data_IF_702425745542
#
_entry.id   IF_702425745542
#
_cell.length_a   1.000
_cell.length_b   1.000
_cell.length_c   1.000
_cell.angle_alpha   90.00
_cell.angle_beta   90.00
_cell.angle_gamma   90.00
#
_symmetry.space_group_name_H-M   'P 1'
#
loop_
_entity.id
_entity.type
_entity.pdbx_description
1 polymer ?
#
# COMPACT_ATOMS: atom_id res chain seq x y z
N UNK A 1 -16.20 9.15 18.73
CA UNK A 1 -14.89 7.38 18.92
C UNK A 1 -14.06 7.94 19.69
N UNK A 2 -14.12 7.17 21.25
CA UNK A 2 -13.08 7.71 22.17
C UNK A 2 -11.70 6.79 21.56
N UNK A 3 -10.65 7.84 21.75
CA UNK A 3 -9.40 7.08 21.27
C UNK A 3 -9.10 6.44 22.75
N UNK A 4 -8.32 5.54 22.93
CA UNK A 4 -7.68 4.61 23.46
C UNK A 4 -6.52 4.74 23.89
N UNK A 5 -5.63 5.44 24.62
CA UNK A 5 -4.30 5.83 24.58
C UNK A 5 -3.54 4.51 24.96
N UNK A 6 -3.26 4.15 23.92
CA UNK A 6 -2.24 3.33 23.33
C UNK A 6 -1.05 3.43 23.89
N UNK A 7 -0.10 2.34 24.92
CA UNK A 7 1.14 2.80 25.49
C UNK A 7 2.22 1.75 24.59
N UNK A 8 3.17 1.99 24.03
CA UNK A 8 4.88 1.70 23.30
C UNK A 8 4.70 0.28 23.41
N UNK A 9 4.35 -0.45 24.79
CA UNK A 9 4.58 -1.70 24.95
C UNK A 9 3.27 -2.47 24.68
N UNK A 10 2.03 -1.99 24.36
CA UNK A 10 0.67 -2.68 24.27
C UNK A 10 0.61 -3.48 22.96
N UNK A 11 0.35 -4.18 22.86
CA UNK A 11 0.15 -5.21 21.12
C UNK A 11 -2.02 -4.57 20.67
N UNK A 12 -1.72 -3.38 20.49
CA UNK A 12 -3.63 -3.21 20.39
C UNK A 12 -3.79 -2.99 18.93
N UNK A 13 -3.08 -3.91 17.74
CA UNK A 13 -2.97 -3.91 16.63
C UNK A 13 -4.41 -4.37 16.09
N UNK A 14 -4.98 -4.54 15.07
CA UNK A 14 -6.28 -4.68 14.99
C UNK A 14 -5.94 -6.91 14.70
N UNK A 15 -4.61 -7.16 14.10
CA UNK A 15 -4.63 -8.61 14.49
C UNK A 15 -4.76 -9.60 15.48
N UNK A 16 -3.84 -8.73 16.63
CA UNK A 16 -4.29 -9.46 17.85
C UNK A 16 -5.12 -9.25 18.74
N UNK A 17 -6.08 -7.67 18.57
CA UNK A 17 -7.34 -7.62 19.00
C UNK A 17 -8.65 -9.08 18.68
N UNK A 18 -8.28 -8.73 17.28
CA UNK A 18 -8.70 -9.78 16.34
C UNK A 18 -8.95 -11.92 16.89
N UNK A 19 -7.95 -12.08 17.58
CA UNK A 19 -7.29 -12.75 18.33
C UNK A 19 -7.93 -13.08 19.39
N UNK A 20 -7.32 -12.42 20.69
CA UNK A 20 -7.86 -12.10 21.67
C UNK A 20 -9.62 -11.98 20.99
N UNK A 21 -10.47 -11.58 20.82
CA UNK A 21 -12.10 -11.59 20.37
C UNK A 21 -12.15 -12.90 20.00
N UNK A 22 -11.53 -13.42 19.16
CA UNK A 22 -11.87 -15.06 19.09
C UNK A 22 -11.64 -15.97 20.05
N UNK A 23 -10.57 -15.88 20.77
CA UNK A 23 -10.66 -16.41 21.87
C UNK A 23 -11.78 -16.25 22.76
N UNK A 24 -12.01 -15.19 23.44
CA UNK A 24 -12.83 -15.45 24.23
C UNK A 24 -14.46 -15.23 24.13
N UNK A 25 -14.04 -15.52 22.35
CA UNK A 25 -15.61 -15.85 22.16
C UNK A 25 -15.76 -17.65 21.76
N UNK A 26 -14.68 -18.18 21.90
CA UNK A 26 -13.99 -19.80 21.70
C UNK A 26 -15.30 -20.83 22.51
N UNK A 27 -15.80 -22.03 22.36
CA UNK A 27 -16.02 -22.85 22.96
C UNK A 27 -15.56 -23.41 24.47
N UNK A 28 -14.29 -23.16 24.85
CA UNK A 28 -13.58 -22.57 25.69
C UNK A 28 -13.12 -21.59 25.77
N UNK A 29 -13.27 -20.35 26.15
CA UNK A 29 -12.97 -19.02 26.46
C UNK A 29 -11.79 -18.77 27.12
N UNK A 30 -10.98 -18.16 26.63
CA UNK A 30 -9.62 -17.38 27.66
C UNK A 30 -9.77 -16.63 28.78
N UNK A 31 -8.99 -16.61 29.95
CA UNK A 31 -9.51 -15.80 31.17
C UNK A 31 -9.46 -14.68 30.66
N UNK A 32 -9.55 -13.99 31.53
CA UNK A 32 -9.54 -12.44 31.41
C UNK A 32 -8.13 -11.87 31.23
N UNK A 33 -7.40 -12.65 32.59
CA UNK A 33 -6.25 -12.22 32.84
C UNK A 33 -5.70 -12.66 31.84
N UNK A 34 -5.12 -13.37 31.30
CA UNK A 34 -5.13 -14.49 29.86
C UNK A 34 -4.46 -13.31 28.27
N UNK A 35 -6.25 -13.15 28.22
CA UNK A 35 -6.53 -12.03 27.38
C UNK A 35 -5.81 -10.53 27.78
N UNK A 36 -5.88 -10.51 28.76
CA UNK A 36 -4.67 -8.70 28.95
C UNK A 36 -3.42 -9.45 29.12
N UNK A 37 -2.86 -10.68 29.65
CA UNK A 37 -1.78 -11.16 28.95
C UNK A 37 -1.31 -11.17 27.36
N UNK A 38 -2.03 -11.27 26.52
CA UNK A 38 -1.66 -11.56 24.87
C UNK A 38 -1.78 -10.06 24.29
N UNK A 39 -2.47 -9.18 25.17
CA UNK A 39 -2.62 -8.10 24.51
C UNK A 39 -1.12 -7.08 25.47
N UNK A 40 -0.33 -7.54 26.21
CA UNK A 40 0.10 -6.91 27.06
C UNK A 40 -0.13 -5.80 28.06
N UNK A 41 -1.23 -5.78 28.43
CA UNK A 41 -1.84 -4.76 29.73
C UNK A 41 -1.71 -5.31 30.72
N UNK A 42 -1.68 -4.03 31.47
CA UNK A 42 -2.39 -4.16 33.07
C UNK A 42 -3.50 -4.97 33.22
N UNK A 43 -3.39 -6.29 33.70
CA UNK A 43 -4.64 -6.74 34.32
C UNK A 43 -5.71 -5.71 34.73
N UNK A 44 -6.70 -5.62 33.99
CA UNK A 44 -7.67 -4.52 33.88
C UNK A 44 -8.98 -4.93 33.33
N UNK A 45 -9.84 -5.43 34.30
CA UNK A 45 -11.02 -6.06 33.66
C UNK A 45 -12.27 -5.06 32.47
N UNK A 46 -11.95 -3.86 33.14
CA UNK A 46 -12.67 -2.70 32.55
C UNK A 46 -12.06 -2.41 31.66
N UNK A 47 -10.74 -2.04 31.53
CA UNK A 47 -10.08 -1.99 30.14
C UNK A 47 -10.31 -2.02 29.36
N UNK A 48 -9.88 -3.90 29.50
CA UNK A 48 -9.70 -5.30 28.64
C UNK A 48 -11.35 -5.04 28.27
N UNK A 49 -12.42 -4.74 28.60
CA UNK A 49 -14.17 -4.92 28.39
C UNK A 49 -14.19 -4.06 27.71
N UNK A 50 -13.59 -2.47 27.38
CA UNK A 50 -13.85 -1.00 27.29
C UNK A 50 -13.00 -1.43 25.22
N UNK A 51 -11.67 -1.67 25.76
CA UNK A 51 -10.85 -2.11 24.47
C UNK A 51 -11.57 -2.99 23.50
N UNK A 52 -11.73 -4.46 23.97
CA UNK A 52 -13.13 -5.22 23.28
C UNK A 52 -14.34 -4.81 22.65
N UNK A 53 -15.05 -3.89 23.34
CA UNK A 53 -16.27 -3.44 22.71
C UNK A 53 -15.78 -2.13 21.64
N UNK A 54 -14.95 -1.13 21.94
CA UNK A 54 -14.48 -0.51 20.70
C UNK A 54 -14.36 -0.77 19.44
N UNK A 55 -13.68 -2.47 19.89
CA UNK A 55 -12.61 -2.68 18.94
C UNK A 55 -14.24 -3.71 18.19
N UNK A 56 -15.22 -4.08 18.84
CA UNK A 56 -16.51 -4.46 18.01
C UNK A 56 -17.10 -3.64 17.65
N UNK A 57 -17.04 -2.69 17.59
CA UNK A 57 -18.10 -1.44 17.13
C UNK A 57 -17.10 -0.87 16.14
N UNK A 58 -15.92 -0.86 15.66
CA UNK A 58 -14.97 -0.76 14.80
C UNK A 58 -15.23 -1.63 13.86
N UNK A 59 -15.51 -2.81 13.79
CA UNK A 59 -15.64 -3.65 12.72
C UNK A 59 -17.30 -4.30 12.86
N UNK A 60 -17.75 -3.46 13.40
CA UNK A 60 -19.39 -3.35 12.77
C UNK A 60 -19.55 -2.51 12.13
N UNK A 61 -19.03 -0.78 12.40
CA UNK A 61 -19.06 0.26 11.36
C UNK A 61 -18.11 -0.05 10.16
N UNK A 62 -17.08 -0.60 10.07
CA UNK A 62 -16.40 -0.99 9.00
C UNK A 62 -17.20 -1.99 7.75
N UNK A 63 -17.82 -2.74 8.51
CA UNK A 63 -19.06 -4.03 8.15
C UNK A 63 -20.21 -3.22 7.23
N UNK A 64 -20.55 -2.10 7.86
CA UNK A 64 -21.68 -1.57 7.45
C UNK A 64 -21.44 -0.97 6.13
N UNK A 65 -20.06 -0.19 6.53
CA UNK A 65 -19.42 0.79 5.42
C UNK A 65 -19.70 0.53 3.99
N UNK A 66 -18.59 -1.07 4.46
CA UNK A 66 -18.09 -2.13 3.34
C UNK A 66 -19.75 -2.56 2.64
N UNK A 67 -20.74 -2.80 3.67
CA UNK A 67 -22.03 -3.08 2.74
C UNK A 67 -22.68 -2.21 2.01
N UNK A 68 -22.48 -0.77 2.46
CA UNK A 68 -23.07 0.35 1.92
C UNK A 68 -22.63 0.53 0.40
N UNK A 69 -20.91 0.61 0.82
CA UNK A 69 -20.48 0.95 -0.39
C UNK A 69 -20.26 -0.70 -1.91
N UNK A 70 -20.99 -1.80 -1.34
CA UNK A 70 -21.16 -2.82 -2.13
C UNK A 70 -22.00 -2.38 -3.59
N UNK A 71 -21.32 -2.75 -4.61
CA UNK A 71 -22.07 -2.60 -6.18
C UNK A 71 -21.86 -1.12 -6.51
N UNK A 72 -21.57 -0.09 -5.58
CA UNK A 72 -21.02 0.86 -6.44
C UNK A 72 -20.15 1.39 -7.18
N UNK A 73 -20.39 2.32 -7.97
CA UNK A 73 -18.89 3.00 -8.64
C UNK A 73 -18.21 3.54 -7.84
N UNK A 74 -17.00 3.37 -8.72
CA UNK A 74 -15.89 4.01 -7.66
C UNK A 74 -16.34 5.39 -7.86
N UNK A 75 -15.97 6.70 -6.89
CA UNK A 75 -16.17 7.96 -6.79
C UNK A 75 -14.51 8.62 -7.49
N UNK A 76 -14.78 9.66 -8.01
CA UNK A 76 -13.52 10.33 -7.83
C UNK A 76 -12.57 10.81 -7.09
N UNK A 77 -12.88 10.59 -5.69
CA UNK A 77 -11.93 10.72 -4.19
C UNK A 77 -11.48 9.13 -4.41
N UNK A 78 -12.14 8.40 -4.44
CA UNK A 78 -12.06 6.65 -4.26
C UNK A 78 -10.43 6.81 -5.68
N UNK A 79 -11.27 6.88 -6.53
CA UNK A 79 -9.94 6.80 -7.93
C UNK A 79 -8.89 7.78 -7.37
N UNK A 80 -8.69 8.93 -7.39
CA UNK A 80 -7.26 9.64 -6.58
C UNK A 80 -6.88 8.91 -5.55
N UNK A 81 -7.55 8.39 -4.71
CA UNK A 81 -6.89 8.32 -3.13
C UNK A 81 -6.09 6.76 -3.22
N UNK A 82 -6.97 5.85 -4.45
CA UNK A 82 -6.21 4.55 -4.89
C UNK A 82 -4.80 5.34 -5.26
N UNK A 83 -4.98 5.58 -6.52
CA UNK A 83 -3.48 5.72 -7.02
C UNK A 83 -2.87 6.45 -6.36
N UNK A 84 -2.96 7.54 -5.61
CA UNK A 84 -2.28 8.17 -4.76
C UNK A 84 -1.43 6.79 -3.39
N UNK A 85 -2.09 6.65 -2.80
CA UNK A 85 -1.79 5.54 -1.97
C UNK A 85 -0.87 4.07 -2.45
N UNK A 86 -1.75 4.21 -3.69
CA UNK A 86 -0.56 2.82 -4.46
C UNK A 86 0.74 3.37 -5.18
N UNK A 87 0.42 4.78 -5.53
CA UNK A 87 2.43 4.74 -5.80
C UNK A 87 2.69 5.27 -4.66
N UNK A 88 2.15 5.43 -3.53
CA UNK A 88 2.77 5.63 -2.37
C UNK A 88 3.51 4.57 -1.54
N UNK A 89 3.51 3.20 -2.48
CA UNK A 89 4.04 1.73 -2.16
C UNK A 89 2.76 1.10 -1.03
N UNK A 90 1.78 1.59 -0.63
CA UNK A 90 0.53 0.87 0.18
C UNK A 90 0.17 -0.15 -0.73
N UNK A 91 0.14 -1.31 0.28
CA UNK A 91 -0.39 -2.45 -0.02
C UNK A 91 -1.90 -2.27 -0.71
N UNK A 92 -2.53 -2.80 -1.46
CA UNK A 92 -4.15 -3.48 -1.88
C UNK A 92 -4.59 -3.39 -0.76
N UNK A 93 -4.26 -4.13 0.17
CA UNK A 93 -5.21 -4.56 1.41
C UNK A 93 -5.63 -3.24 2.39
N UNK A 94 -4.61 -2.62 2.31
CA UNK A 94 -4.77 -1.62 3.01
C UNK A 94 -5.44 -0.13 2.57
N UNK A 95 -5.31 -0.36 0.78
CA UNK A 95 -6.08 0.99 0.39
C UNK A 95 -7.61 0.32 0.55
N UNK A 96 -7.89 -0.69 0.33
CA UNK A 96 -8.97 -1.56 0.18
C UNK A 96 -9.74 -1.75 1.43
N UNK A 97 -9.23 -1.79 2.69
CA UNK A 97 -9.60 -0.87 3.78
C UNK A 97 -9.75 0.26 4.44
N UNK A 98 -8.78 1.14 3.97
CA UNK A 98 -9.32 2.67 3.80
C UNK A 98 -9.79 3.09 3.19
N UNK A 99 -10.41 2.41 1.71
CA UNK A 99 -11.50 2.84 0.90
C UNK A 99 -12.91 2.20 1.66
N UNK A 100 -13.03 1.10 2.43
CA UNK A 100 -14.24 0.21 2.88
C UNK A 100 -14.62 -0.31 1.69
N UNK A 101 -13.44 -1.22 0.68
CA UNK A 101 -13.95 -1.75 -0.66
C UNK A 101 -12.84 -3.32 -0.49
N UNK A 102 -13.52 -3.91 -1.24
CA UNK A 102 -12.53 -5.23 -1.66
C UNK A 102 -11.29 -5.20 -2.65
N UNK A 103 -10.20 -5.47 -1.87
CA UNK A 103 -8.97 -5.60 -2.83
C UNK A 103 -9.12 -6.14 -4.40
N UNK A 104 -9.97 -7.28 -4.70
CA UNK A 104 -10.41 -6.90 -6.24
C UNK A 104 -10.78 -5.74 -6.52
N UNK A 105 -11.91 -5.17 -5.95
CA UNK A 105 -12.15 -3.64 -6.41
C UNK A 105 -11.15 -3.09 -6.89
N UNK A 106 -10.05 -2.82 -5.68
CA UNK A 106 -8.94 -1.86 -5.72
C UNK A 106 -8.42 -2.22 -7.31
N UNK A 107 -8.08 -3.66 -6.99
CA UNK A 107 -7.14 -4.04 -8.44
C UNK A 107 -7.48 -4.04 -9.77
N UNK A 108 -8.77 -4.10 -10.03
CA UNK A 108 -9.84 -3.68 -10.91
C UNK A 108 -9.98 -2.06 -11.00
N UNK A 109 -10.04 -1.65 -10.39
CA UNK A 109 -9.81 0.06 -10.20
C UNK A 109 -8.38 0.39 -10.54
N UNK A 110 -7.27 -0.11 -10.53
CA UNK A 110 -5.60 0.11 -10.61
C UNK A 110 -6.00 0.26 -12.25
N UNK A 111 -5.78 -1.17 -12.77
CA UNK A 111 -6.09 -1.65 -14.21
C UNK A 111 -7.24 -0.61 -15.35
N UNK A 112 -7.89 -0.46 -14.47
CA UNK A 112 -9.23 0.13 -15.40
C UNK A 112 -8.64 1.72 -15.41
N UNK A 113 -7.75 2.53 -14.71
CA UNK A 113 -7.36 3.60 -14.70
C UNK A 113 -6.12 3.64 -15.51
N UNK A 114 -5.37 2.65 -15.68
CA UNK A 114 -4.01 2.97 -16.21
C UNK A 114 -2.78 2.55 -15.41
N UNK A 115 -3.29 2.42 -14.00
CA UNK A 115 -1.45 2.62 -13.29
C UNK A 115 -1.33 0.63 -13.17
N UNK A 116 0.05 0.88 -13.70
CA UNK A 116 0.86 -0.35 -13.48
C UNK A 116 1.08 -1.10 -12.42
N UNK A 117 0.66 -2.39 -12.26
CA UNK A 117 0.94 -3.18 -11.20
C UNK A 117 1.58 -4.29 -11.11
N UNK A 118 2.14 -3.90 -9.64
CA UNK A 118 3.23 -4.85 -8.95
C UNK A 118 3.32 -6.29 -9.66
N UNK A 119 3.85 -7.19 -9.90
CA UNK A 119 4.00 -8.35 -10.31
C UNK A 119 3.66 -9.44 -9.27
N UNK A 120 3.37 -10.44 -9.68
CA UNK A 120 3.55 -11.75 -8.57
C UNK A 120 5.13 -11.89 -8.17
N UNK A 121 5.80 -12.26 -6.75
CA UNK A 121 7.00 -12.33 -6.61
C UNK A 121 7.64 -12.91 -7.58
N UNK A 122 6.63 -14.74 -7.50
CA UNK A 122 7.31 -15.44 -8.73
C UNK A 122 7.76 -14.58 -9.88
N UNK A 123 7.37 -13.70 -10.55
CA UNK A 123 7.97 -13.18 -11.80
C UNK A 123 8.49 -12.12 -12.03
N UNK A 124 9.41 -11.80 -10.22
CA UNK A 124 10.29 -10.61 -9.94
C UNK A 124 11.35 -11.32 -10.51
N UNK A 125 12.09 -10.48 -11.35
CA UNK A 125 13.38 -10.92 -11.55
C UNK A 125 14.13 -11.46 -12.56
N UNK A 126 12.71 -12.33 -13.51
CA UNK A 126 12.57 -12.06 -14.99
C UNK A 126 13.29 -11.15 -15.64
N UNK A 127 13.88 -10.74 -16.73
CA UNK A 127 14.16 -9.78 -17.47
C UNK A 127 12.86 -8.98 -17.66
N UNK A 128 12.70 -8.08 -17.33
CA UNK A 128 11.50 -7.16 -17.58
C UNK A 128 10.97 -7.28 -19.01
N UNK A 129 10.03 -7.54 -19.34
CA UNK A 129 8.94 -8.00 -20.56
C UNK A 129 8.46 -6.61 -20.61
N UNK A 130 8.48 -6.06 -21.15
CA UNK A 130 8.33 -4.53 -21.87
C UNK A 130 6.99 -4.44 -21.87
N UNK A 131 6.34 -5.56 -22.74
CA UNK A 131 4.60 -5.77 -22.75
C UNK A 131 3.99 -5.48 -21.36
N UNK A 132 4.96 -5.12 -19.99
CA UNK A 132 3.76 -5.44 -19.04
C UNK A 132 3.27 -3.89 -18.65
N UNK A 133 4.20 -3.07 -19.27
CA UNK A 133 3.32 -1.40 -19.16
C UNK A 133 2.08 -1.25 -20.13
N UNK A 134 0.98 -0.57 -19.38
CA UNK A 134 -0.20 -0.29 -19.92
C UNK A 134 0.10 0.66 -21.73
N UNK A 135 -0.39 1.07 -22.58
CA UNK A 135 -0.37 1.68 -23.73
C UNK A 135 0.17 3.14 -23.43
N UNK A 136 -0.53 3.21 -22.45
CA UNK A 136 -0.83 4.94 -21.78
C UNK A 136 0.52 5.02 -20.96
N UNK A 137 1.31 4.60 -20.95
CA UNK A 137 2.69 4.58 -20.06
C UNK A 137 3.75 4.71 -20.60
N UNK A 138 3.59 4.05 -22.43
CA UNK A 138 4.50 4.32 -22.93
C UNK A 138 4.75 5.42 -23.62
N UNK A 139 6.57 5.59 -23.50
CA UNK A 139 6.90 7.58 -23.60
C UNK A 139 8.23 7.01 -23.75
N UNK A 140 8.73 8.18 -24.79
CA UNK A 140 10.06 8.06 -25.47
C UNK A 140 10.91 9.12 -24.42
N UNK A 141 10.68 10.04 -23.76
CA UNK A 141 11.23 11.03 -22.83
C UNK A 141 10.37 11.32 -22.03
N UNK A 142 10.94 11.96 -20.88
CA UNK A 142 10.69 12.00 -19.36
C UNK A 142 11.19 13.36 -18.97
N UNK A 143 10.75 14.10 -18.21
CA UNK A 143 11.20 15.07 -17.44
C UNK A 143 11.86 15.27 -16.22
N UNK A 144 12.82 15.67 -15.95
CA UNK A 144 13.31 15.72 -14.54
C UNK A 144 12.11 16.21 -13.45
N UNK A 145 12.50 15.66 -12.07
CA UNK A 145 11.40 16.15 -11.16
C UNK A 145 10.01 14.85 -11.47
N UNK A 146 9.72 14.45 -13.28
CA UNK A 146 8.64 13.78 -13.10
C UNK A 146 8.31 12.30 -12.26
N UNK A 147 6.91 12.12 -11.77
CA UNK A 147 6.99 10.41 -11.36
C UNK A 147 6.88 9.77 -12.31
N UNK A 148 7.37 8.03 -11.97
CA UNK A 148 7.63 7.28 -13.75
C UNK A 148 7.48 5.82 -12.99
N UNK A 149 7.38 4.74 -13.34
CA UNK A 149 6.97 3.63 -13.35
C UNK A 149 8.11 2.36 -13.91
N UNK A 150 8.83 2.25 -12.55
CA UNK A 150 10.06 1.27 -13.29
C UNK A 150 9.73 0.11 -13.04
N UNK A 151 9.52 -0.29 -14.60
CA UNK A 151 9.23 -1.63 -15.14
C UNK A 151 10.09 -2.87 -14.62
N UNK A 152 11.01 -2.67 -14.77
CA UNK A 152 11.94 -3.66 -14.16
C UNK A 152 12.20 -4.03 -12.86
N UNK A 153 11.44 -3.28 -11.89
CA UNK A 153 11.51 -2.95 -10.77
C UNK A 153 10.28 -3.25 -9.61
N UNK A 154 9.34 -2.84 -10.84
CA UNK A 154 7.86 -2.42 -10.12
C UNK A 154 7.74 -1.75 -9.00
N UNK A 155 8.20 -0.64 -9.46
CA UNK A 155 8.07 0.68 -8.57
C UNK A 155 8.43 1.44 -9.05
N UNK A 156 7.31 3.10 -8.13
CA UNK A 156 7.57 3.94 -8.66
C UNK A 156 8.60 4.59 -8.67
N UNK A 157 9.25 5.76 -9.28
CA UNK A 157 10.20 6.40 -8.98
C UNK A 157 10.47 7.89 -9.24
N UNK A 158 11.02 8.64 -9.16
CA UNK A 158 11.41 10.23 -9.78
C UNK A 158 12.76 10.35 -11.11
N UNK A 159 11.88 10.90 -11.73
CA UNK A 159 13.67 11.12 -13.11
C UNK A 159 14.11 12.35 -11.82
N UNK A 160 15.52 12.09 -11.83
CA UNK A 160 16.67 13.31 -11.63
C UNK A 160 17.08 13.78 -12.52
N UNK A 161 17.53 13.03 -14.03
CA UNK A 161 18.02 13.59 -15.16
C UNK A 161 18.02 12.87 -16.51
N UNK A 162 18.14 13.12 -17.55
CA UNK A 162 18.10 12.20 -18.63
C UNK A 162 19.56 12.94 -19.53
N UNK A 163 19.98 11.90 -20.39
CA UNK A 163 21.29 11.80 -21.51
C UNK A 163 20.60 10.77 -21.92
N UNK A 164 21.29 11.41 -23.89
CA UNK A 164 21.28 10.72 -24.84
C UNK A 164 22.19 10.02 -24.86
N UNK A 165 22.27 8.39 -25.16
CA UNK A 165 23.55 8.02 -25.37
C UNK A 165 23.20 7.15 -26.82
N UNK A 166 24.50 7.72 -26.81
CA UNK A 166 24.88 6.89 -28.61
C UNK A 166 25.30 5.83 -28.77
N UNK A 167 25.71 4.84 -27.84
CA UNK A 167 25.81 3.60 -27.81
C UNK A 167 24.87 2.68 -28.24
N UNK A 168 23.91 3.64 -27.22
CA UNK A 168 22.21 2.40 -27.27
C UNK A 168 21.45 2.98 -28.34
N UNK A 169 21.59 4.46 -28.88
CA UNK A 169 20.86 4.78 -29.78
C UNK A 169 19.16 5.25 -29.32
N UNK A 170 19.54 5.57 -27.58
CA UNK A 170 18.56 5.90 -26.56
C UNK A 170 18.52 6.59 -25.18
N UNK A 171 17.69 7.48 -25.24
CA UNK A 171 17.82 8.28 -23.50
C UNK A 171 17.85 7.32 -22.52
N UNK A 172 19.04 7.42 -21.23
CA UNK A 172 19.18 6.58 -20.21
C UNK A 172 18.79 8.02 -18.98
N UNK A 173 18.04 7.75 -18.61
CA UNK A 173 17.30 8.61 -17.25
C UNK A 173 18.44 8.33 -15.84
N UNK A 174 18.70 8.76 -15.25
CA UNK A 174 19.03 8.85 -13.85
C UNK A 174 18.08 8.70 -13.00
N UNK A 175 17.49 8.17 -12.39
CA UNK A 175 16.03 8.08 -11.72
C UNK A 175 16.28 7.60 -10.07
N UNK A 176 15.32 8.23 -9.16
CA UNK A 176 15.26 7.78 -7.70
C UNK A 176 14.43 6.81 -8.18
N UNK A 177 14.59 5.64 -7.47
CA UNK A 177 13.29 4.40 -6.87
C UNK A 177 13.13 4.74 -5.96
N UNK A 178 11.39 4.95 -5.63
CA UNK A 178 10.67 5.21 -4.39
C UNK A 178 10.42 3.78 -3.83
N UNK A 179 11.33 3.49 -2.59
CA UNK A 179 10.57 1.71 -2.10
C UNK A 179 10.43 2.38 -0.81
N UNK A 180 9.20 2.08 -0.52
CA UNK A 180 8.90 2.17 0.76
C UNK A 180 9.19 0.42 1.87
N UNK A 181 10.69 0.45 2.48
CA UNK A 181 10.43 -0.88 3.30
C UNK A 181 10.39 -0.78 4.69
N UNK A 182 8.77 -1.39 4.66
CA UNK A 182 8.40 -1.65 6.26
C UNK A 182 9.55 -2.89 6.62
N UNK A 183 10.61 -3.07 6.75
CA UNK A 183 11.65 -4.11 6.89
C UNK A 183 12.46 -3.95 8.55
N UNK A 184 11.07 -4.56 8.95
CA UNK A 184 12.44 -4.44 10.97
C UNK A 184 13.45 -5.93 10.32
N UNK A 185 14.12 -5.09 9.62
CA UNK A 185 16.01 -5.94 9.35
C UNK A 185 16.42 -5.81 10.93
N UNK A 186 16.71 -7.23 11.35
CA UNK A 186 17.51 -6.82 12.49
C UNK A 186 19.38 -6.76 12.40
N UNK A 187 19.40 -5.81 11.12
CA UNK A 187 20.65 -5.50 10.67
C UNK A 187 20.56 -4.21 10.77
N UNK A 188 19.34 -3.35 10.11
CA UNK A 188 19.46 -2.05 9.96
C UNK A 188 18.32 -1.35 10.36
N UNK A 189 17.70 -1.67 11.83
CA UNK A 189 16.57 -0.97 11.90
C UNK A 189 15.62 -0.61 10.91
N UNK A 190 14.62 0.40 11.86
CA UNK A 190 13.51 0.94 11.23
C UNK A 190 13.67 1.57 10.24
N UNK A 191 13.73 1.12 8.31
CA UNK A 191 13.56 2.03 7.79
C UNK A 191 12.31 2.28 7.15
N UNK A 192 11.76 3.72 7.16
CA UNK A 192 10.31 4.02 7.20
C UNK A 192 10.35 4.61 5.65
N UNK A 193 11.29 5.11 4.97
CA UNK A 193 11.37 5.46 3.57
C UNK A 193 12.91 4.65 3.21
N UNK A 194 12.96 4.22 2.19
CA UNK A 194 14.34 3.27 1.29
C UNK A 194 13.80 4.05 0.18
N UNK A 195 15.02 4.63 -0.52
CA UNK A 195 15.46 4.66 -1.86
C UNK A 195 16.49 4.81 -2.61
N UNK A 196 16.63 4.33 -3.81
CA UNK A 196 17.76 4.35 -4.52
C UNK A 196 17.67 4.89 -5.40
N UNK A 197 19.27 5.14 -6.28
CA UNK A 197 19.22 5.99 -7.29
C UNK A 197 19.68 4.58 -8.73
N UNK A 198 19.22 4.97 -9.60
CA UNK A 198 19.50 4.10 -10.50
C UNK A 198 19.63 4.59 -11.88
N UNK A 199 19.99 4.02 -12.92
CA UNK A 199 19.98 4.20 -14.27
C UNK A 199 19.67 3.22 -14.97
N UNK A 200 17.86 3.87 -15.95
CA UNK A 200 17.38 3.19 -16.90
C UNK A 200 17.44 3.96 -18.04
N UNK A 201 17.11 2.65 -19.46
CA UNK A 201 16.92 3.05 -20.50
C UNK A 201 14.87 3.73 -20.35
N UNK A 202 14.90 4.55 -21.20
CA UNK A 202 13.66 5.55 -21.61
C UNK A 202 12.65 4.30 -21.72
N UNK A 203 12.80 2.73 -22.26
CA UNK A 203 11.73 1.48 -22.64
C UNK A 203 11.45 0.68 -21.58
N UNK A 204 12.64 0.85 -20.40
CA UNK A 204 12.30 0.45 -18.73
C UNK A 204 10.87 1.14 -17.91
N UNK A 205 11.17 2.74 -18.24
CA UNK A 205 10.11 3.55 -17.67
C UNK A 205 8.86 3.44 -18.22
N UNK A 206 7.95 3.90 -17.08
CA UNK A 206 6.48 3.66 -17.82
C UNK A 206 6.38 5.37 -17.43
N UNK A 207 5.70 6.21 -18.39
CA UNK A 207 5.32 7.80 -17.92
C UNK A 207 3.29 7.51 -17.15
N UNK A 208 3.27 8.25 -15.96
CA UNK A 208 2.08 8.35 -15.79
C UNK A 208 1.26 9.34 -15.70
N UNK A 209 1.93 10.39 -16.64
CA UNK A 209 1.61 11.48 -16.76
C UNK A 209 -0.67 11.24 -17.37
N UNK A 210 -0.96 10.51 -17.67
CA UNK A 210 -1.89 9.99 -17.94
C UNK A 210 -3.35 10.29 -16.91
N UNK A 211 -2.38 9.65 -15.72
CA UNK A 211 -3.43 10.06 -14.63
C UNK A 211 -3.75 11.88 -13.73
N UNK A 212 -2.69 12.29 -15.03
CA UNK A 212 -3.37 13.92 -14.31
C UNK A 212 -4.50 14.29 -14.45
N UNK A 213 -5.27 13.26 -15.09
CA UNK A 213 -6.80 13.78 -15.14
C UNK A 213 -7.51 13.20 -13.93
N UNK A 214 -6.84 12.32 -12.95
CA UNK A 214 -7.51 12.81 -11.95
C UNK A 214 -7.09 13.44 -10.82
N UNK A 215 -6.44 14.69 -10.52
CA UNK A 215 -6.03 15.75 -10.11
C UNK A 215 -4.79 15.04 -9.13
N UNK A 216 -3.93 14.15 -10.07
CA UNK A 216 -3.13 13.47 -9.18
C UNK A 216 -1.76 14.98 -9.51
N UNK A 217 -0.53 14.64 -8.26
CA UNK A 217 0.42 15.61 -8.78
C UNK A 217 1.12 14.74 -9.03
N UNK A 218 2.08 14.00 -10.53
CA UNK A 218 2.41 12.96 -10.64
C UNK A 218 4.08 13.94 -11.13
#
# INVERSE_FOLDING_TARGET
MKTIRKKGHEKLDDANLQRVLEYLKAEQPITKKEACAMLNITYNTTRLSSIMTDFEDTLAFRAKRKAQNRGRKATDYEIKQSIEMYLDEQPVSSIAQALYRSTTFVRNLLDRVGVPQKRPSTERGMRANIGYLPEECVSESFEPGEKVWCARHDLPARVVSGKYDKRHDCNIYHVYVIELTNFDSPYFGHITEGGYHAHFAAYDLGSLRHLNKYDINI
#
